data_IF_392416099572
#
_entry.id   IF_392416099572
#
_cell.length_a   1.000
_cell.length_b   1.000
_cell.length_c   1.000
_cell.angle_alpha   90.00
_cell.angle_beta   90.00
_cell.angle_gamma   90.00
#
_symmetry.space_group_name_H-M   'P 1'
#
loop_
_entity.id
_entity.type
_entity.pdbx_description
1 polymer ?
#
# COMPACT_ATOMS: atom_id res chain seq x y z
N UNK A 1 -11.50 -4.05 -4.73
CA UNK A 1 -9.71 -3.62 -4.29
C UNK A 1 -9.90 -4.06 -2.78
N UNK A 2 -10.93 -3.61 -2.26
CA UNK A 2 -10.56 -3.74 -0.46
C UNK A 2 -10.47 -5.38 0.04
N UNK A 3 -11.29 -5.92 -0.40
CA UNK A 3 -11.25 -7.68 -0.19
C UNK A 3 -9.53 -7.87 -0.82
N UNK A 4 -8.88 -7.89 -1.59
CA UNK A 4 -7.93 -8.20 -2.01
C UNK A 4 -6.94 -7.54 -1.17
N UNK A 5 -7.58 -5.84 -0.64
CA UNK A 5 -6.57 -5.37 0.58
C UNK A 5 -6.31 -6.24 1.78
N UNK A 6 -7.69 -6.45 2.34
CA UNK A 6 -7.52 -7.28 3.07
C UNK A 6 -7.02 -8.68 3.42
N UNK A 7 -7.23 -9.60 2.25
CA UNK A 7 -6.74 -10.62 2.16
C UNK A 7 -5.07 -10.48 2.08
N UNK A 8 -4.25 -9.93 1.41
CA UNK A 8 -2.69 -8.88 1.37
C UNK A 8 -2.17 -8.68 2.75
N UNK A 9 -3.02 -8.35 3.77
CA UNK A 9 -3.04 -7.77 4.90
C UNK A 9 -3.09 -9.08 5.86
N UNK A 10 -3.33 -10.44 5.63
CA UNK A 10 -4.04 -11.12 6.70
C UNK A 10 -2.80 -12.24 5.96
N UNK A 11 -2.19 -12.60 5.06
CA UNK A 11 -1.42 -13.31 4.51
C UNK A 11 0.28 -12.94 4.60
N UNK A 12 0.48 -11.10 4.27
CA UNK A 12 1.63 -10.77 4.88
C UNK A 12 2.57 -11.29 6.55
N UNK A 13 0.81 -11.35 7.08
CA UNK A 13 1.77 -11.75 8.47
C UNK A 13 1.86 -13.04 8.95
N UNK A 14 2.87 -12.90 10.20
CA UNK A 14 3.03 -14.90 10.25
C UNK A 14 2.01 -15.54 10.87
N UNK A 15 1.15 -14.81 11.25
CA UNK A 15 0.08 -14.94 11.96
C UNK A 15 -1.32 -15.00 11.13
N UNK A 16 -2.47 -15.07 10.90
CA UNK A 16 -3.13 -13.94 10.24
C UNK A 16 -4.60 -13.55 11.42
N UNK A 17 -4.66 -13.93 12.54
CA UNK A 17 -5.12 -13.60 13.77
C UNK A 17 -4.81 -11.96 13.81
N UNK A 18 -3.12 -11.50 13.57
CA UNK A 18 -2.50 -10.39 13.93
C UNK A 18 -2.91 -9.35 12.63
N UNK A 19 -3.74 -9.74 11.59
CA UNK A 19 -3.78 -9.03 10.45
C UNK A 19 -5.62 -8.29 10.82
N UNK A 20 -6.61 -9.11 11.46
CA UNK A 20 -7.89 -9.40 11.66
C UNK A 20 -8.51 -8.06 12.19
N UNK A 21 -7.52 -7.39 13.57
CA UNK A 21 -8.03 -6.18 13.74
C UNK A 21 -7.78 -4.87 12.85
N UNK A 22 -6.49 -5.01 12.09
CA UNK A 22 -6.29 -3.94 10.59
C UNK A 22 -7.52 -4.02 9.85
N UNK A 23 -8.01 -5.14 9.32
CA UNK A 23 -8.85 -5.64 8.13
C UNK A 23 -10.22 -4.89 8.86
N UNK A 24 -10.54 -5.20 9.96
CA UNK A 24 -11.94 -4.56 10.79
C UNK A 24 -11.75 -3.31 11.04
N UNK A 25 -10.81 -2.80 11.44
CA UNK A 25 -10.79 -1.42 11.11
C UNK A 25 -10.74 -0.19 10.07
N UNK A 26 -9.95 -0.98 9.06
CA UNK A 26 -10.31 -0.50 7.70
C UNK A 26 -11.58 -0.79 6.88
N UNK A 27 -12.29 -1.78 7.17
CA UNK A 27 -13.72 -2.03 6.53
C UNK A 27 -14.42 -0.60 7.58
N UNK A 28 -13.87 -0.23 8.59
CA UNK A 28 -14.81 0.46 9.46
C UNK A 28 -14.28 1.62 8.70
N UNK A 29 -14.21 2.07 8.24
CA UNK A 29 -13.63 3.78 7.71
C UNK A 29 -14.82 3.65 6.88
N UNK A 30 -15.60 2.71 6.13
CA UNK A 30 -16.38 3.13 4.99
C UNK A 30 -17.66 3.88 6.02
N UNK A 31 -17.88 3.90 6.92
CA UNK A 31 -18.93 4.51 8.04
C UNK A 31 -18.15 6.11 8.09
N UNK A 32 -17.21 6.46 7.63
CA UNK A 32 -16.91 7.57 7.68
C UNK A 32 -16.40 8.50 6.54
N UNK A 33 -16.21 7.52 5.64
CA UNK A 33 -15.61 8.75 4.15
C UNK A 33 -16.44 7.84 2.95
N UNK A 34 -17.61 6.79 3.51
CA UNK A 34 -18.12 6.13 2.45
C UNK A 34 -17.56 4.87 1.37
N UNK A 35 -18.38 3.77 0.99
CA UNK A 35 -17.84 3.16 0.84
C UNK A 35 -16.58 3.05 -0.84
N UNK A 36 -17.24 4.01 -1.33
CA UNK A 36 -16.61 4.82 -3.22
C UNK A 36 -15.21 4.71 -2.40
N UNK A 37 -15.02 6.10 -2.13
CA UNK A 37 -13.58 6.18 -1.50
C UNK A 37 -12.76 5.15 -0.74
N UNK A 38 -13.55 4.34 0.05
CA UNK A 38 -12.66 3.60 0.67
C UNK A 38 -12.27 2.30 -0.50
N UNK A 39 -13.18 2.07 -1.32
CA UNK A 39 -12.60 1.66 -2.71
C UNK A 39 -11.51 1.98 -3.18
N UNK A 40 -11.64 3.37 -3.71
CA UNK A 40 -10.38 4.09 -4.28
C UNK A 40 -9.08 4.17 -3.37
N UNK A 41 -9.07 4.31 -1.68
CA UNK A 41 -8.35 4.09 -0.77
C UNK A 41 -7.32 2.74 -0.69
N UNK A 42 -8.30 1.95 -1.01
CA UNK A 42 -7.64 0.23 -0.97
C UNK A 42 -6.64 -0.14 -1.96
N UNK A 43 -7.27 0.71 -3.37
CA UNK A 43 -6.72 0.74 -4.96
C UNK A 43 -5.30 1.11 -4.84
N UNK A 44 -5.06 2.33 -4.17
CA UNK A 44 -4.14 3.00 -3.89
C UNK A 44 -3.19 2.67 -3.08
N UNK A 45 -3.73 2.23 -1.58
CA UNK A 45 -2.66 1.49 -0.75
C UNK A 45 -1.98 -0.29 -1.27
N UNK A 46 -2.97 -0.73 -2.37
CA UNK A 46 -2.14 -1.80 -2.98
C UNK A 46 -1.10 -1.38 -3.83
N UNK A 47 -1.43 -0.18 -4.77
CA UNK A 47 -1.17 0.72 -5.43
C UNK A 47 0.97 0.93 -5.02
N UNK A 48 0.93 1.61 -4.37
CA UNK A 48 2.01 1.91 -3.03
C UNK A 48 2.66 0.96 -2.28
N UNK A 49 1.69 -0.53 -2.02
CA UNK A 49 2.13 -1.46 -1.23
C UNK A 49 1.88 -1.23 0.56
N UNK A 50 1.12 0.22 0.58
CA UNK A 50 0.97 0.38 1.94
C UNK A 50 -0.18 -0.22 2.76
N UNK A 51 0.10 -1.76 2.89
CA UNK A 51 -0.95 -2.58 3.73
C UNK A 51 -0.76 -2.48 4.86
N UNK A 52 -1.52 -1.40 5.99
CA UNK A 52 -1.69 -1.02 7.11
C UNK A 52 -3.16 -0.24 7.36
N UNK A 53 -3.46 -0.53 8.62
CA UNK A 53 -4.66 0.53 8.53
C UNK A 53 -4.00 2.31 8.82
N UNK A 54 -3.39 2.71 9.19
CA UNK A 54 -2.62 3.88 9.48
C UNK A 54 -2.47 4.62 7.73
N UNK A 55 -1.89 3.64 7.20
CA UNK A 55 -1.87 3.93 5.82
C UNK A 55 -2.79 4.43 4.85
N UNK A 56 -3.84 3.55 5.17
CA UNK A 56 -5.55 3.75 4.54
C UNK A 56 -5.88 4.61 5.04
N UNK A 57 -5.78 4.66 6.34
CA UNK A 57 -6.56 6.34 6.97
C UNK A 57 -5.93 7.58 6.67
N UNK A 58 -4.82 7.40 6.38
CA UNK A 58 -4.19 8.42 5.96
C UNK A 58 -4.60 8.73 4.56
N UNK A 59 -4.40 7.88 3.49
CA UNK A 59 -5.05 8.02 2.62
C UNK A 59 -6.23 9.22 1.75
N UNK A 60 -7.20 8.53 3.04
CA UNK A 60 -8.17 8.97 3.14
C UNK A 60 -8.58 10.43 3.73
N UNK A 61 -7.95 10.42 4.61
CA UNK A 61 -7.97 11.70 5.15
C UNK A 61 -7.30 12.92 4.63
N UNK A 62 -5.88 12.97 3.69
CA UNK A 62 -5.46 13.34 2.72
C UNK A 62 -6.04 13.83 1.57
N UNK A 63 -7.38 12.92 1.19
CA UNK A 63 -7.77 13.03 -0.07
C UNK A 63 -6.84 12.38 -1.30
N UNK A 64 -6.20 11.64 -1.09
CA UNK A 64 -4.71 11.08 -1.61
C UNK A 64 -5.91 9.70 -2.85
N UNK A 65 -7.08 9.44 -2.30
CA UNK A 65 -7.98 8.09 -2.89
C UNK A 65 -8.50 8.95 -4.62
N UNK A 66 -8.20 10.17 -4.11
CA UNK A 66 -8.77 11.12 -5.43
C UNK A 66 -7.92 11.77 -6.52
N UNK A 67 -6.50 11.54 -5.89
CA UNK A 67 -5.84 11.68 -7.04
C UNK A 67 -5.18 11.23 -7.62
N UNK A 68 -4.88 10.78 -8.90
CA UNK A 68 -4.01 9.70 -9.57
C UNK A 68 -2.62 9.69 -8.94
N UNK A 69 -2.11 8.17 -8.97
CA UNK A 69 -0.51 8.17 -8.39
C UNK A 69 0.10 8.54 -9.68
N UNK A 70 0.61 9.35 -9.68
CA UNK A 70 2.15 9.48 -10.15
C UNK A 70 2.87 8.44 -10.15
N UNK A 71 3.23 8.09 -11.53
CA UNK A 71 3.97 6.96 -12.15
C UNK A 71 5.25 7.31 -11.68
N UNK A 72 6.53 7.08 -10.83
CA UNK A 72 7.75 7.49 -10.45
C UNK A 72 7.97 7.27 -12.29
N UNK A 73 8.72 8.40 -12.90
CA UNK A 73 9.59 8.20 -13.88
C UNK A 73 10.49 6.95 -14.04
N UNK A 74 10.67 5.79 -15.05
CA UNK A 74 11.39 5.03 -15.18
C UNK A 74 12.76 5.27 -15.37
N UNK A 75 13.43 5.63 -13.99
CA UNK A 75 15.01 6.03 -13.89
C UNK A 75 15.38 5.02 -14.48
N UNK A 76 16.54 5.32 -15.12
CA UNK A 76 17.27 5.01 -16.13
C UNK A 76 18.87 4.08 -14.64
N UNK A 77 19.50 3.04 -14.80
CA UNK A 77 20.34 3.43 -13.46
C UNK A 77 21.44 4.09 -13.66
N UNK A 78 21.63 4.73 -12.62
CA UNK A 78 22.97 5.71 -12.61
C UNK A 78 23.80 4.90 -12.93
N UNK A 79 24.93 4.95 -14.02
CA UNK A 79 25.66 4.76 -14.29
C UNK A 79 27.13 5.68 -13.40
N UNK A 80 27.64 4.46 -12.16
CA UNK A 80 28.76 5.58 -12.06
C UNK A 80 30.36 4.32 -11.73
N UNK A 81 31.00 4.95 -11.71
CA UNK A 81 32.36 4.20 -11.56
C UNK A 81 32.15 3.74 -10.40
N UNK A 82 32.04 3.80 -9.52
CA UNK A 82 31.91 3.17 -7.98
C UNK A 82 31.20 2.22 -7.76
N UNK A 83 29.79 1.70 -8.54
CA UNK A 83 29.23 0.92 -8.20
C UNK A 83 30.16 -0.25 -9.14
N UNK A 84 29.91 -1.69 -8.01
CA UNK A 84 30.78 -2.51 -7.96
C UNK A 84 29.58 -4.05 -8.68
N UNK A 85 29.88 -4.04 -9.74
CA UNK A 85 29.32 -5.64 -9.81
C UNK A 85 29.08 -6.73 -8.81
N UNK A 86 28.34 -7.90 -9.66
CA UNK A 86 28.45 -9.40 -8.49
C UNK A 86 29.50 -9.81 -8.86
N UNK A 87 30.73 -9.43 -9.34
CA UNK A 87 32.18 -9.79 -9.88
C UNK A 87 32.85 -9.58 -9.05
N UNK A 88 32.81 -8.42 -7.93
CA UNK A 88 33.67 -7.54 -7.56
C UNK A 88 33.43 -8.47 -5.80
N UNK A 89 32.60 -9.26 -5.72
CA UNK A 89 32.30 -10.14 -3.94
C UNK A 89 32.25 -11.36 -4.44
N UNK A 90 33.29 -12.28 -3.74
CA UNK A 90 33.90 -13.58 -3.75
C UNK A 90 32.87 -14.04 -2.58
#
# INVERSE_FOLDING_TARGET
MLSLLVERIIMDRPHPEQGYRSCLGIIGLAKRFGADRLEAAAMRALEIQARNYPSVKSILEKGLDKVPVSKAPEREPILHDNIRGSQYYH
#
